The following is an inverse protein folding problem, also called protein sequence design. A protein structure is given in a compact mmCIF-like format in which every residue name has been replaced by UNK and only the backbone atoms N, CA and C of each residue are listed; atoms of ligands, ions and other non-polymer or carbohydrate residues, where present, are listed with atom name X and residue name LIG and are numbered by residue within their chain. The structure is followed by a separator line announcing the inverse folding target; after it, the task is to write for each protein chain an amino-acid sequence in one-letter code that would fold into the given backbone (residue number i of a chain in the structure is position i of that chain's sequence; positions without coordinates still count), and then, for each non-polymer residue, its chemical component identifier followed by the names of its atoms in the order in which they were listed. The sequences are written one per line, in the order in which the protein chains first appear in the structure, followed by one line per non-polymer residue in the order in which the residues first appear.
data_IF_143191522425
#
_entry.id   IF_143191522425
#
_cell.length_a   1.000
_cell.length_b   1.000
_cell.length_c   1.000
_cell.angle_alpha   90.00
_cell.angle_beta   90.00
_cell.angle_gamma   90.00
#
_symmetry.space_group_name_H-M   'P 1'
#
loop_
_entity.id
_entity.type
_entity.pdbx_description
1 polymer ?
#
# COMPACT_ATOMS: atom_id res chain seq x y z
N UNK A 1 -14.42 -17.60 -62.08
CA UNK A 1 -12.95 -17.37 -61.05
C UNK A 1 -13.58 -16.04 -60.95
N UNK A 2 -13.77 -15.77 -59.83
CA UNK A 2 -13.79 -14.69 -58.48
C UNK A 2 -12.42 -13.57 -58.44
N UNK A 3 -12.05 -13.04 -58.93
CA UNK A 3 -11.13 -12.14 -58.77
C UNK A 3 -11.22 -11.09 -58.02
N UNK A 4 -10.57 -10.54 -56.78
CA UNK A 4 -11.35 -9.67 -55.99
C UNK A 4 -10.93 -8.27 -55.89
N UNK A 5 -11.87 -7.47 -56.10
CA UNK A 5 -11.25 -5.91 -55.74
C UNK A 5 -11.74 -5.73 -54.11
N UNK A 6 -10.01 -5.79 -53.41
CA UNK A 6 -10.20 -5.57 -51.96
C UNK A 6 -9.92 -4.16 -51.91
N UNK A 7 -11.09 -3.10 -51.43
CA UNK A 7 -11.18 -1.31 -51.85
C UNK A 7 -9.98 -1.14 -50.77
N UNK A 8 -8.73 -0.67 -51.50
CA UNK A 8 -7.70 0.12 -50.91
C UNK A 8 -7.93 1.42 -50.17
N UNK A 9 -8.31 0.74 -48.98
CA UNK A 9 -8.53 1.64 -47.76
C UNK A 9 -7.04 2.96 -47.66
N UNK A 10 -6.77 3.68 -47.74
CA UNK A 10 -5.46 4.79 -47.94
C UNK A 10 -5.39 4.15 -46.43
N UNK A 11 -3.93 3.74 -45.89
CA UNK A 11 -3.77 3.34 -45.14
C UNK A 11 -3.59 4.80 -43.58
N UNK A 12 -3.31 6.21 -44.12
CA UNK A 12 -3.87 6.96 -43.39
C UNK A 12 -4.82 7.02 -43.13
N UNK A 13 -5.81 6.82 -43.69
CA UNK A 13 -7.33 6.70 -43.35
C UNK A 13 -7.79 5.94 -41.87
N UNK A 14 -7.27 4.69 -41.74
CA UNK A 14 -6.95 3.47 -40.89
C UNK A 14 -6.30 4.47 -39.56
N UNK A 15 -5.21 4.98 -39.99
CA UNK A 15 -4.37 5.93 -38.39
C UNK A 15 -5.59 6.87 -38.38
N UNK A 16 -5.72 7.69 -38.90
CA UNK A 16 -6.36 8.96 -38.38
C UNK A 16 -7.82 8.34 -37.55
N UNK A 17 -8.39 7.32 -37.84
CA UNK A 17 -9.33 6.56 -37.39
C UNK A 17 -9.26 6.06 -35.99
N UNK A 18 -7.51 5.26 -36.07
CA UNK A 18 -7.45 4.62 -34.43
C UNK A 18 -7.11 5.88 -33.39
N UNK A 19 -6.65 6.75 -34.06
CA UNK A 19 -6.09 8.18 -33.39
C UNK A 19 -7.89 8.74 -33.44
N UNK A 20 -8.32 8.68 -33.59
CA UNK A 20 -10.09 9.45 -33.27
C UNK A 20 -10.43 8.33 -32.08
N UNK A 21 -10.29 7.08 -32.29
CA UNK A 21 -10.67 5.93 -31.26
C UNK A 21 -10.13 6.49 -30.12
N UNK A 22 -8.47 6.43 -30.09
CA UNK A 22 -7.93 6.83 -28.60
C UNK A 22 -8.29 7.82 -28.14
N UNK A 23 -8.80 9.18 -28.30
CA UNK A 23 -9.14 10.25 -28.32
C UNK A 23 -10.59 10.23 -27.39
N UNK A 24 -11.01 9.74 -28.72
CA UNK A 24 -12.91 9.01 -27.90
C UNK A 24 -12.67 8.36 -26.70
N UNK A 25 -11.87 7.25 -26.87
CA UNK A 25 -11.66 6.44 -25.09
C UNK A 25 -11.35 7.26 -24.17
N UNK A 26 -10.04 8.36 -24.50
CA UNK A 26 -9.25 8.99 -23.49
C UNK A 26 -10.55 9.68 -22.99
N UNK A 27 -11.42 10.49 -23.40
CA UNK A 27 -12.49 11.43 -22.55
C UNK A 27 -13.56 10.45 -21.76
N UNK A 28 -13.89 9.46 -21.92
CA UNK A 28 -14.34 8.27 -21.48
C UNK A 28 -13.65 7.94 -19.66
N UNK A 29 -12.72 8.41 -19.52
CA UNK A 29 -11.91 7.92 -18.62
C UNK A 29 -11.42 9.40 -17.71
N UNK A 30 -11.62 10.47 -17.94
CA UNK A 30 -11.40 11.38 -17.15
C UNK A 30 -10.71 11.35 -15.71
N UNK A 31 -11.01 10.74 -15.02
CA UNK A 31 -10.19 10.20 -13.72
C UNK A 31 -8.65 10.21 -13.77
N UNK A 32 -8.21 9.03 -14.43
CA UNK A 32 -6.68 8.54 -14.04
C UNK A 32 -5.52 9.51 -14.68
N UNK A 33 -5.92 10.72 -14.84
CA UNK A 33 -4.24 11.82 -15.57
C UNK A 33 -4.35 12.57 -14.22
N UNK A 34 -5.56 13.03 -13.35
CA UNK A 34 -5.71 13.72 -12.70
C UNK A 34 -5.14 13.56 -11.20
N UNK A 35 -5.17 12.53 -11.04
CA UNK A 35 -5.11 11.82 -9.41
C UNK A 35 -3.14 11.62 -9.10
N UNK A 36 -2.54 11.71 -10.02
CA UNK A 36 -1.38 11.25 -10.02
C UNK A 36 -0.30 12.69 -9.29
N UNK A 37 -0.62 14.03 -8.86
CA UNK A 37 -0.14 14.86 -8.20
C UNK A 37 -0.01 14.51 -6.66
N UNK A 38 -0.76 13.99 -6.37
CA UNK A 38 -1.13 13.96 -4.58
C UNK A 38 -0.40 11.81 -4.15
N UNK A 39 -1.19 11.26 -4.71
CA UNK A 39 -1.63 10.14 -4.51
C UNK A 39 0.35 9.44 -4.05
N UNK A 40 0.98 9.73 -5.01
CA UNK A 40 2.39 9.11 -4.58
C UNK A 40 2.91 9.30 -3.19
N UNK A 41 2.80 10.40 -2.59
CA UNK A 41 3.48 10.76 -1.04
C UNK A 41 2.56 10.23 -0.17
N UNK A 42 1.00 9.85 -0.70
CA UNK A 42 -0.02 9.55 0.42
C UNK A 42 0.49 8.05 0.07
N UNK A 43 0.54 7.45 -0.62
CA UNK A 43 0.82 5.80 -1.33
C UNK A 43 2.32 5.56 -0.55
N UNK A 44 3.09 6.19 -0.38
CA UNK A 44 4.41 6.11 0.03
C UNK A 44 4.42 5.99 1.48
N UNK A 45 3.36 7.07 2.08
CA UNK A 45 3.52 7.44 3.51
C UNK A 45 2.56 6.01 4.01
N UNK A 46 1.50 5.95 3.13
CA UNK A 46 0.97 4.14 3.76
C UNK A 46 1.84 2.80 3.58
N UNK A 47 2.77 2.60 2.16
CA UNK A 47 3.30 1.72 2.33
C UNK A 47 4.20 1.72 3.43
N UNK A 48 4.98 2.80 3.91
CA UNK A 48 5.89 3.43 5.28
C UNK A 48 5.15 2.39 6.28
N UNK A 49 3.86 2.93 6.35
CA UNK A 49 2.95 2.16 7.82
C UNK A 49 2.80 0.87 7.81
N UNK A 50 2.29 0.75 6.69
CA UNK A 50 2.09 -1.02 6.36
C UNK A 50 3.32 -2.18 6.48
N UNK A 51 4.44 -1.58 6.34
CA UNK A 51 5.76 -1.95 6.23
C UNK A 51 6.16 -2.11 7.95
N UNK A 52 6.10 -1.12 8.43
CA UNK A 52 6.36 -1.10 9.82
C UNK A 52 5.21 -1.41 10.90
N UNK A 53 4.07 -1.64 10.78
CA UNK A 53 3.34 -2.41 11.25
C UNK A 53 2.88 -3.83 11.04
N UNK A 54 3.20 -4.28 9.64
CA UNK A 54 3.67 -5.45 9.32
C UNK A 54 4.71 -6.51 9.85
N UNK A 55 5.68 -6.95 9.36
CA UNK A 55 6.78 -8.23 9.54
C UNK A 55 7.91 -7.29 10.14
N UNK A 56 8.11 -5.73 9.93
CA UNK A 56 9.16 -5.28 11.17
C UNK A 56 8.78 -5.58 12.17
N UNK A 57 7.22 -4.29 12.59
CA UNK A 57 7.70 -4.41 14.09
C UNK A 57 6.81 -5.83 14.70
N UNK A 58 6.95 -6.82 13.97
CA UNK A 58 6.60 -8.47 14.89
C UNK A 58 8.28 -8.48 14.94
N UNK A 59 9.24 -8.60 13.70
CA UNK A 59 10.75 -9.11 14.36
C UNK A 59 11.11 -8.20 15.55
N UNK A 60 10.84 -7.07 15.31
CA UNK A 60 11.15 -6.14 16.65
C UNK A 60 11.07 -6.23 17.90
N UNK A 61 9.79 -6.49 18.23
CA UNK A 61 8.63 -7.23 19.39
C UNK A 61 9.04 -8.94 19.89
N UNK A 62 9.63 -9.38 18.49
CA UNK A 62 9.89 -10.76 19.03
C UNK A 62 11.37 -10.85 19.76
N UNK A 63 12.10 -9.84 18.65
CA UNK A 63 13.93 -9.84 19.50
C UNK A 63 13.84 -8.91 21.03
N UNK A 64 12.82 -7.74 21.20
CA UNK A 64 11.94 -7.58 22.71
C UNK A 64 11.88 -8.83 23.21
N UNK A 65 11.35 -9.41 23.20
CA UNK A 65 10.41 -10.41 24.24
C UNK A 65 11.56 -11.25 24.75
N UNK A 66 12.44 -11.80 23.54
CA UNK A 66 14.14 -12.95 23.67
C UNK A 66 14.52 -12.26 25.05
N UNK A 67 15.10 -10.59 24.59
CA UNK A 67 16.01 -10.32 25.57
C UNK A 67 15.55 -9.89 26.56
N UNK A 68 13.95 -9.78 26.89
CA UNK A 68 13.36 -9.69 28.47
C UNK A 68 13.35 -11.25 29.07
N UNK A 69 12.87 -12.10 28.02
CA UNK A 69 12.98 -13.81 28.55
C UNK A 69 14.21 -14.04 29.40
N UNK A 70 15.39 -13.75 28.60
CA UNK A 70 16.61 -13.91 29.16
C UNK A 70 17.29 -13.24 29.71
N UNK A 71 16.77 -11.87 30.19
CA UNK A 71 16.66 -11.09 31.24
C UNK A 71 16.38 -11.43 32.78
N UNK A 72 15.62 -12.45 32.34
CA UNK A 72 14.36 -12.78 33.34
C UNK A 72 14.79 -13.88 33.97
N UNK A 73 15.34 -14.85 33.31
CA UNK A 73 16.45 -15.92 33.63
C UNK A 73 17.52 -15.63 34.36
N UNK A 74 18.13 -14.79 33.93
CA UNK A 74 19.34 -14.21 35.11
C UNK A 74 19.05 -13.45 36.43
N UNK A 75 17.81 -13.88 36.65
CA UNK A 75 17.57 -12.85 37.86
C UNK A 75 17.54 -11.15 38.61
N UNK A 76 18.19 -10.84 36.81
CA UNK A 76 18.18 -9.59 37.23
C UNK A 76 17.59 -8.65 36.42
N UNK A 77 16.30 -9.11 35.79
CA UNK A 77 14.85 -8.61 35.36
C UNK A 77 13.75 -8.34 36.65
N UNK A 78 13.18 -7.39 37.21
CA UNK A 78 12.40 -7.20 37.63
C UNK A 78 10.97 -7.55 36.69
N UNK A 79 9.74 -8.23 37.44
CA UNK A 79 8.76 -8.31 37.25
C UNK A 79 8.25 -7.08 36.50
N UNK A 80 7.87 -5.96 37.15
CA UNK A 80 7.83 -4.43 36.29
C UNK A 80 8.58 -4.33 34.89
N UNK A 81 9.60 -4.88 34.45
CA UNK A 81 10.26 -5.29 32.97
C UNK A 81 9.33 -5.78 31.99
N UNK A 82 8.99 -6.89 32.74
CA UNK A 82 8.17 -7.86 31.40
C UNK A 82 7.12 -6.95 31.43
N UNK A 83 6.23 -6.55 32.37
CA UNK A 83 4.89 -6.92 32.45
C UNK A 83 4.99 -4.65 31.56
N UNK A 84 5.97 -4.26 31.41
CA UNK A 84 5.96 -3.15 30.76
C UNK A 84 6.15 -3.20 29.24
N UNK A 85 7.06 -4.19 29.26
CA UNK A 85 7.24 -4.44 27.46
C UNK A 85 6.11 -5.35 27.09
N UNK A 86 5.18 -6.21 28.10
CA UNK A 86 4.32 -7.13 26.97
C UNK A 86 3.33 -5.68 27.24
N UNK A 87 2.44 -4.66 27.70
CA UNK A 87 1.93 -3.71 27.52
C UNK A 87 2.28 -2.85 26.61
N UNK A 88 3.82 -2.57 26.27
CA UNK A 88 4.15 -1.54 25.34
C UNK A 88 4.11 -2.63 23.60
N UNK A 89 3.89 -3.55 23.85
CA UNK A 89 4.07 -4.46 22.59
C UNK A 89 2.35 -4.34 22.16
N UNK A 90 1.25 -4.86 23.02
CA UNK A 90 0.18 -4.42 22.32
C UNK A 90 -0.22 -3.01 22.26
N UNK A 91 -0.08 -1.85 22.61
CA UNK A 91 -0.23 -0.81 22.12
C UNK A 91 0.67 -0.46 21.04
N UNK A 92 1.89 -0.98 20.50
CA UNK A 92 2.20 -0.69 19.50
C UNK A 92 1.28 -1.29 18.28
N UNK A 93 0.77 -2.37 18.69
CA UNK A 93 0.35 -3.24 17.42
C UNK A 93 -1.57 -2.91 17.36
N UNK A 94 -1.89 -2.39 18.67
CA UNK A 94 -3.47 -1.55 18.57
C UNK A 94 -3.43 -0.17 18.18
N UNK A 95 -1.88 0.61 17.73
CA UNK A 95 -1.97 1.57 17.28
C UNK A 95 -2.93 1.98 16.06
N UNK A 96 -2.98 1.00 15.21
CA UNK A 96 -3.90 1.75 14.13
C UNK A 96 -5.26 1.90 14.30
N UNK A 97 -5.82 1.15 15.09
CA UNK A 97 -7.33 0.39 15.10
C UNK A 97 -7.76 2.19 16.47
N UNK A 98 -6.73 2.07 17.37
CA UNK A 98 -6.86 3.28 18.27
C UNK A 98 -6.78 4.88 17.44
N UNK A 99 -6.26 5.10 16.49
CA UNK A 99 -6.27 6.11 15.38
C UNK A 99 -7.46 6.43 14.37
N UNK A 100 -7.55 5.04 13.99
CA UNK A 100 -9.00 5.30 12.83
C UNK A 100 -10.44 5.37 13.89
N UNK A 101 -10.63 5.19 15.23
CA UNK A 101 -11.58 5.72 16.17
C UNK A 101 -11.25 6.76 16.47
N UNK A 102 -10.30 7.62 16.41
CA UNK A 102 -10.37 9.15 16.82
C UNK A 102 -10.33 9.61 15.61
N UNK A 103 -10.16 9.63 14.40
CA UNK A 103 -10.19 10.19 13.07
C UNK A 103 -11.80 9.82 12.30
N UNK A 104 -12.04 9.22 13.36
CA UNK A 104 -13.90 9.16 13.19
C UNK A 104 -14.10 7.64 12.38
N UNK A 105 -13.17 6.83 12.10
CA UNK A 105 -13.58 5.07 11.05
C UNK A 105 -14.54 4.31 12.08
N UNK A 106 -15.26 4.28 10.93
CA UNK A 106 -16.25 3.21 10.78
C UNK A 106 -16.30 2.39 9.05
#
# INVERSE_FOLDING_TARGET
MTHASRPMLPILSTWVLAMVLIAALAVIAPDAAFAQGTDGITSMAQNILDWLQGSFAKTVATIAVIIVGFMFFTGRASMQLFVTVVIGIFIVFSAGWIVDQITGGA
#
